data_IF_321118438492
#
_entry.id   IF_321118438492
#
_cell.length_a   1.000
_cell.length_b   1.000
_cell.length_c   1.000
_cell.angle_alpha   90.00
_cell.angle_beta   90.00
_cell.angle_gamma   90.00
#
_symmetry.space_group_name_H-M   'P 1'
#
loop_
_entity.id
_entity.type
_entity.pdbx_description
1 polymer ?
#
# COMPACT_ATOMS: atom_id res chain seq x y z
N UNK A 1 17.04 -63.51 30.44
CA UNK A 1 15.60 -63.22 31.25
C UNK A 1 15.76 -61.71 30.89
N UNK A 2 15.90 -60.70 29.81
CA UNK A 2 14.89 -59.31 29.85
C UNK A 2 14.55 -59.10 28.13
N UNK A 3 13.54 -58.86 28.39
CA UNK A 3 11.87 -58.71 27.20
C UNK A 3 12.83 -57.96 26.22
N UNK A 4 12.78 -58.66 24.89
CA UNK A 4 12.44 -58.10 23.58
C UNK A 4 11.00 -57.24 23.68
N UNK A 5 11.48 -56.09 23.50
CA UNK A 5 9.97 -55.08 22.88
C UNK A 5 10.17 -54.44 21.80
N UNK A 6 9.90 -55.49 20.40
CA UNK A 6 9.91 -54.41 19.63
C UNK A 6 8.57 -53.52 19.24
N UNK A 7 8.93 -52.14 19.41
CA UNK A 7 7.77 -50.78 19.38
C UNK A 7 8.13 -50.42 17.77
N UNK A 8 7.68 -51.48 16.65
CA UNK A 8 7.52 -51.10 15.60
C UNK A 8 7.35 -49.87 15.00
N UNK A 9 7.81 -48.90 13.84
CA UNK A 9 7.48 -47.89 13.32
C UNK A 9 5.91 -47.63 13.37
N UNK A 10 5.83 -46.45 13.91
CA UNK A 10 4.55 -45.60 13.89
C UNK A 10 4.30 -44.25 14.78
N UNK A 11 5.27 -43.04 14.79
CA UNK A 11 5.12 -42.25 14.92
C UNK A 11 6.00 -40.43 14.62
N UNK A 12 6.89 -40.85 13.21
CA UNK A 12 7.22 -39.77 12.54
C UNK A 12 5.85 -39.09 11.81
N UNK A 13 5.14 -38.75 12.43
CA UNK A 13 3.60 -38.21 11.78
C UNK A 13 3.36 -36.74 12.17
N UNK A 14 3.20 -36.08 13.56
CA UNK A 14 2.74 -35.38 14.12
C UNK A 14 3.48 -34.00 14.21
N UNK A 15 4.49 -33.53 14.02
CA UNK A 15 5.27 -32.00 13.66
C UNK A 15 5.50 -31.73 12.65
N UNK A 16 4.58 -32.06 11.46
CA UNK A 16 4.80 -31.58 10.29
C UNK A 16 3.14 -30.94 9.62
N UNK A 17 2.43 -30.33 10.81
CA UNK A 17 1.31 -29.15 9.87
C UNK A 17 1.78 -28.16 10.32
N UNK A 18 3.06 -27.74 9.26
CA UNK A 18 2.60 -27.36 8.24
C UNK A 18 1.51 -25.98 8.25
N UNK A 19 1.60 -24.99 9.58
CA UNK A 19 1.13 -23.45 9.47
C UNK A 19 1.56 -23.21 8.41
N UNK A 20 1.83 -23.33 7.60
CA UNK A 20 1.75 -22.67 6.02
C UNK A 20 0.22 -21.34 6.13
N UNK A 21 -0.04 -20.74 7.00
CA UNK A 21 -1.05 -19.59 6.98
C UNK A 21 -0.70 -18.96 5.86
N UNK A 22 -1.07 -19.36 4.66
CA UNK A 22 -1.28 -18.40 3.36
C UNK A 22 -1.98 -17.43 3.70
N UNK A 23 -1.64 -16.15 4.36
CA UNK A 23 -2.26 -14.82 4.60
C UNK A 23 -2.62 -14.27 3.35
N UNK A 24 -4.09 -14.68 3.11
CA UNK A 24 -4.85 -14.02 1.88
C UNK A 24 -4.58 -12.61 1.64
N UNK A 25 -3.63 -12.40 1.22
CA UNK A 25 -3.70 -11.22 0.50
C UNK A 25 -4.40 -10.35 0.14
N UNK A 26 -5.78 -9.78 1.11
CA UNK A 26 -6.88 -9.19 0.53
C UNK A 26 -6.82 -8.12 -1.11
N UNK A 27 -7.63 -8.02 -1.52
CA UNK A 27 -7.03 -6.81 -3.29
C UNK A 27 -7.12 -5.59 -3.08
N UNK A 28 -6.32 -5.00 -2.88
CA UNK A 28 -6.24 -3.52 -2.15
C UNK A 28 -7.35 -2.67 -2.89
N UNK A 29 -8.89 -2.22 -1.82
CA UNK A 29 -9.64 -1.58 -2.80
C UNK A 29 -9.30 -0.28 -2.87
N UNK A 30 -9.77 -0.39 -4.16
CA UNK A 30 -9.80 1.26 -4.00
C UNK A 30 -10.53 1.96 -3.70
N UNK A 31 -10.27 3.29 -3.13
CA UNK A 31 -11.08 4.30 -2.05
C UNK A 31 -11.92 5.05 -3.00
N UNK A 32 -11.04 5.78 -4.17
CA UNK A 32 -11.69 6.83 -4.65
C UNK A 32 -10.51 7.13 -5.79
N UNK A 33 -11.54 7.60 -6.90
CA UNK A 33 -10.52 8.48 -8.11
C UNK A 33 -10.65 9.59 -8.49
N UNK A 34 -9.62 10.64 -8.13
CA UNK A 34 -9.43 11.61 -7.63
C UNK A 34 -8.35 12.64 -9.10
N UNK A 35 -8.16 13.61 -9.07
CA UNK A 35 -7.55 14.51 -9.98
C UNK A 35 -6.66 15.18 -9.36
N UNK A 36 -5.27 15.25 -10.00
CA UNK A 36 -4.15 16.15 -9.64
C UNK A 36 -4.68 17.68 -10.03
N UNK A 37 -4.25 18.58 -8.98
CA UNK A 37 -3.93 20.04 -9.33
C UNK A 37 -3.19 20.96 -8.20
N UNK A 38 -2.23 20.75 -9.24
CA UNK A 38 -0.68 20.96 -8.75
C UNK A 38 -0.28 21.48 -10.53
N UNK A 39 -0.03 22.85 -10.09
CA UNK A 39 0.52 23.17 -12.30
C UNK A 39 1.72 22.98 -12.26
N UNK A 40 2.71 22.40 -11.60
CA UNK A 40 4.19 21.77 -12.21
C UNK A 40 4.20 20.45 -12.00
N UNK A 41 2.91 19.69 -11.94
CA UNK A 41 2.83 18.34 -11.14
C UNK A 41 3.14 18.30 -9.86
N UNK A 42 2.32 16.67 -9.68
CA UNK A 42 2.86 16.53 -8.54
C UNK A 42 3.46 14.99 -7.96
N UNK A 43 4.51 15.59 -6.76
CA UNK A 43 5.54 14.22 -6.73
C UNK A 43 4.82 13.09 -6.27
N UNK A 44 5.38 11.84 -6.95
CA UNK A 44 4.79 10.50 -6.19
C UNK A 44 6.10 10.16 -6.00
N UNK A 45 6.04 9.81 -4.31
CA UNK A 45 7.26 9.58 -3.85
C UNK A 45 7.05 7.97 -3.18
N UNK A 46 7.94 7.27 -2.60
CA UNK A 46 8.04 6.07 -1.88
C UNK A 46 7.64 5.79 -0.77
N UNK A 47 7.63 6.93 0.06
CA UNK A 47 7.15 6.68 1.39
C UNK A 47 6.07 8.51 1.65
N UNK A 48 5.47 8.48 3.05
CA UNK A 48 3.98 9.95 2.78
C UNK A 48 5.11 10.50 3.54
N UNK A 49 6.10 11.57 2.93
CA UNK A 49 7.36 12.12 3.74
C UNK A 49 7.78 13.14 2.35
N UNK A 50 7.92 14.42 2.59
CA UNK A 50 8.49 15.16 2.09
C UNK A 50 9.69 15.25 1.31
N UNK A 51 10.76 15.03 2.06
CA UNK A 51 11.91 14.20 2.30
C UNK A 51 12.35 12.90 1.33
N UNK A 52 11.49 12.18 1.34
CA UNK A 52 11.63 10.50 0.68
C UNK A 52 11.61 10.80 -0.70
N UNK A 53 12.46 9.70 -0.95
CA UNK A 53 12.29 9.92 -2.55
C UNK A 53 11.55 9.92 -3.47
N UNK A 54 11.70 10.82 -4.83
CA UNK A 54 10.69 10.96 -5.73
C UNK A 54 10.78 9.64 -6.63
N UNK A 55 9.78 9.00 -7.05
CA UNK A 55 10.09 7.70 -8.06
C UNK A 55 9.18 8.84 -9.40
N UNK A 56 8.47 9.29 -9.47
CA UNK A 56 7.91 9.85 -10.21
C UNK A 56 7.47 11.49 -10.21
N UNK A 57 6.78 12.09 -11.23
CA UNK A 57 5.67 13.20 -11.04
C UNK A 57 4.97 12.92 -11.67
N UNK A 58 3.42 13.53 -11.24
CA UNK A 58 1.97 13.24 -11.83
C UNK A 58 2.00 14.46 -12.70
N UNK A 59 1.88 14.69 -13.85
CA UNK A 59 1.03 15.83 -14.62
C UNK A 59 -0.26 16.58 -14.23
N UNK A 60 -0.36 17.73 -14.06
CA UNK A 60 -1.24 18.63 -13.27
C UNK A 60 -2.46 18.00 -14.35
N UNK A 61 -3.41 17.67 -13.71
CA UNK A 61 -5.00 17.35 -14.80
C UNK A 61 -5.08 16.00 -14.83
N UNK A 62 -3.90 15.05 -14.39
CA UNK A 62 -3.69 13.47 -14.59
C UNK A 62 -4.89 13.07 -13.24
N UNK A 63 -5.32 11.73 -13.76
CA UNK A 63 -5.95 10.71 -12.17
C UNK A 63 -4.86 9.92 -11.54
N UNK A 64 -5.66 9.93 -10.22
CA UNK A 64 -5.06 9.02 -9.93
C UNK A 64 -5.71 8.24 -9.25
N UNK A 65 -5.96 6.25 -8.86
CA UNK A 65 -6.34 5.62 -7.82
C UNK A 65 -5.86 5.99 -6.79
N UNK A 66 -6.71 6.19 -5.36
CA UNK A 66 -6.48 6.23 -4.37
C UNK A 66 -6.53 4.96 -3.45
N UNK A 67 -5.73 4.68 -2.27
CA UNK A 67 -5.95 3.57 -1.41
C UNK A 67 -6.16 3.67 -0.11
N UNK A 68 -6.14 5.67 0.17
CA UNK A 68 -6.52 5.44 1.72
C UNK A 68 -5.42 7.16 1.99
N UNK A 69 -5.84 7.45 2.91
CA UNK A 69 -5.25 8.72 3.89
C UNK A 69 -4.11 8.03 4.71
N UNK A 70 -3.04 8.86 5.00
CA UNK A 70 -1.87 7.96 6.19
C UNK A 70 -0.99 9.42 6.32
N UNK A 71 -0.73 8.82 7.73
CA UNK A 71 0.13 10.37 8.30
C UNK A 71 -0.56 11.17 8.74
N UNK A 72 -0.08 12.17 9.54
CA UNK A 72 -0.93 13.30 10.19
C UNK A 72 -1.48 14.16 9.04
N UNK A 73 -2.04 15.05 9.62
CA UNK A 73 -2.59 16.38 8.58
C UNK A 73 -1.22 17.19 8.39
N UNK A 74 -0.87 17.71 7.51
CA UNK A 74 0.36 18.67 7.19
C UNK A 74 0.40 19.92 6.17
N UNK A 75 0.72 20.78 6.31
CA UNK A 75 0.78 21.66 5.41
C UNK A 75 2.60 22.17 4.50
N UNK A 76 1.63 22.18 3.24
CA UNK A 76 2.49 21.95 2.41
C UNK A 76 2.68 23.17 1.63
N UNK A 77 3.48 23.52 0.99
CA UNK A 77 3.23 24.78 -0.07
C UNK A 77 2.11 25.61 -0.23
N UNK A 78 1.47 26.05 0.92
CA UNK A 78 0.21 26.67 1.13
C UNK A 78 -1.07 25.91 1.67
N UNK A 79 -0.97 24.61 1.14
CA UNK A 79 -2.56 23.56 1.04
C UNK A 79 -2.11 22.40 2.52
N UNK A 80 -3.03 22.55 3.04
CA UNK A 80 -3.33 21.33 4.21
C UNK A 80 -4.05 20.35 3.30
N UNK A 81 -3.44 18.85 4.04
CA UNK A 81 -3.94 17.83 3.72
C UNK A 81 -2.85 16.88 4.36
N UNK A 82 -3.38 15.03 3.74
CA UNK A 82 -2.94 14.48 4.41
C UNK A 82 -1.73 13.66 3.08
N UNK A 83 -1.05 12.64 3.79
CA UNK A 83 -0.37 11.42 2.55
C UNK A 83 -1.09 10.60 2.01
N UNK A 84 -1.43 10.58 0.86
CA UNK A 84 -2.50 9.70 0.07
C UNK A 84 -1.80 8.41 -1.12
N UNK A 85 -2.13 7.56 -0.27
CA UNK A 85 -1.13 6.30 -0.99
C UNK A 85 -2.24 6.21 -2.38
N UNK A 86 -1.53 6.33 -3.97
CA UNK A 86 -2.03 6.22 -5.05
C UNK A 86 -1.61 5.17 -5.55
N UNK A 87 -2.27 4.96 -6.84
CA UNK A 87 -1.18 4.36 -8.09
C UNK A 87 -2.22 5.26 -8.98
N UNK A 88 -0.68 5.43 -9.98
CA UNK A 88 -0.68 6.25 -11.31
C UNK A 88 -0.10 5.01 -12.04
N UNK A 89 -0.77 4.89 -13.26
CA UNK A 89 -0.10 4.34 -14.47
C UNK A 89 0.05 2.78 -13.54
N UNK A 90 1.41 2.45 -13.87
CA UNK A 90 1.68 1.47 -13.08
C UNK A 90 2.52 1.61 -11.71
N UNK A 91 2.80 2.68 -11.24
CA UNK A 91 3.66 3.31 -10.24
C UNK A 91 2.67 2.75 -8.77
N UNK A 92 3.10 2.72 -8.15
CA UNK A 92 2.45 2.91 -6.49
C UNK A 92 3.19 3.83 -5.96
N UNK A 93 3.21 4.62 -5.13
CA UNK A 93 2.84 5.47 -4.31
C UNK A 93 2.65 6.34 -3.37
N UNK A 94 3.19 7.78 -2.85
CA UNK A 94 2.32 8.37 -2.08
C UNK A 94 2.38 9.89 -3.04
N UNK A 95 1.70 10.62 -2.59
CA UNK A 95 1.24 11.47 -3.38
C UNK A 95 0.26 12.99 -1.77
N UNK A 96 1.16 14.25 -2.07
CA UNK A 96 0.52 14.91 -0.70
C UNK A 96 -0.89 15.34 -1.36
N UNK A 97 -2.08 15.22 0.10
CA UNK A 97 -3.35 15.32 -0.09
C UNK A 97 -3.92 16.14 -0.50
N UNK A 98 -3.05 17.30 -0.48
CA UNK A 98 -3.55 19.01 -0.42
C UNK A 98 -3.31 19.70 -1.65
N UNK A 99 -2.87 18.40 -2.82
CA UNK A 99 -3.03 18.63 -4.54
C UNK A 99 -4.21 17.78 -5.23
N UNK A 100 -5.10 17.15 -4.24
CA UNK A 100 -5.97 15.93 -5.07
C UNK A 100 -7.30 16.68 -5.17
N UNK A 101 -8.39 16.96 -6.06
CA UNK A 101 -9.33 17.05 -5.79
C UNK A 101 -10.35 15.85 -6.27
N UNK A 102 -11.31 15.49 -5.86
CA UNK A 102 -12.39 14.69 -6.32
C UNK A 102 -12.81 15.21 -7.50
N UNK A 103 -12.92 13.91 -8.13
CA UNK A 103 -13.87 14.00 -9.77
C UNK A 103 -15.33 13.76 -9.63
N UNK A 104 -15.95 14.70 -9.50
CA UNK A 104 -17.25 15.20 -9.88
C UNK A 104 -18.15 14.61 -11.47
N UNK A 105 -18.19 12.91 -11.21
CA UNK A 105 -18.92 12.84 -12.90
C UNK A 105 -20.00 12.90 -12.95
N UNK A 106 -20.77 14.05 -13.50
CA UNK A 106 -22.10 14.37 -13.73
C UNK A 106 -22.77 13.29 -14.84
#
# INVERSE_FOLDING_TARGET
MKQILAFFLTFISLLVWNCASVEKVEPRKIEKIMKVHAGGGLRLRISPNIEAKKIDLVPDGDVVETFGETGELEIQDGKQGRWVKVKWKKKDGYVFGGFLEFINVK
#
